data_IF_400714900398
#
_entry.id   IF_400714900398
#
_cell.length_a   1.000
_cell.length_b   1.000
_cell.length_c   1.000
_cell.angle_alpha   90.00
_cell.angle_beta   90.00
_cell.angle_gamma   90.00
#
_symmetry.space_group_name_H-M   'P 1'
#
loop_
_entity.id
_entity.type
_entity.pdbx_description
1 polymer ?
#
# COMPACT_ATOMS: atom_id res chain seq x y z
N UNK A 1 -1.91 6.98 18.58
CA UNK A 1 -1.33 6.75 19.98
C UNK A 1 -2.11 5.05 20.74
N UNK A 2 -1.21 4.33 20.78
CA UNK A 2 -1.57 2.67 21.13
C UNK A 2 -0.95 2.23 22.76
N UNK A 3 -1.84 2.24 23.11
CA UNK A 3 -1.53 2.23 24.53
C UNK A 3 -0.70 0.85 25.18
N UNK A 4 -1.32 -0.44 24.10
CA UNK A 4 0.01 -1.74 24.29
C UNK A 4 1.47 -1.46 23.86
N UNK A 5 1.26 -0.35 22.85
CA UNK A 5 3.29 0.26 22.32
C UNK A 5 3.99 0.21 23.81
N UNK A 6 2.97 1.46 25.00
CA UNK A 6 3.53 2.14 25.77
C UNK A 6 3.63 1.12 26.58
N UNK A 7 2.68 -0.25 27.05
CA UNK A 7 2.43 -1.16 28.02
C UNK A 7 3.70 -2.13 28.02
N UNK A 8 3.98 -2.24 26.64
CA UNK A 8 5.42 -3.20 26.01
C UNK A 8 6.39 -2.36 26.69
N UNK A 9 6.65 -0.98 25.90
CA UNK A 9 7.75 -0.11 26.19
C UNK A 9 7.69 -0.01 28.14
N UNK A 10 7.12 -0.02 28.71
CA UNK A 10 7.07 0.43 30.11
C UNK A 10 7.82 -1.17 30.52
N UNK A 11 7.17 -2.65 30.29
CA UNK A 11 8.01 -3.79 30.83
C UNK A 11 8.84 -3.56 30.10
N UNK A 12 9.68 -3.26 29.32
CA UNK A 12 11.05 -3.63 28.82
C UNK A 12 11.95 -2.71 29.08
N UNK A 13 11.57 -1.33 29.66
CA UNK A 13 12.18 -0.09 30.27
C UNK A 13 12.79 0.99 29.16
N UNK A 14 11.80 0.98 28.20
CA UNK A 14 11.91 1.74 26.70
C UNK A 14 11.23 2.88 26.76
N UNK A 15 9.85 2.80 28.15
CA UNK A 15 8.83 4.09 27.53
C UNK A 15 9.56 5.37 27.51
N UNK A 16 9.26 6.06 26.46
CA UNK A 16 9.12 7.47 26.33
C UNK A 16 8.29 8.46 27.09
N UNK A 17 8.49 8.93 28.37
CA UNK A 17 7.90 10.04 29.18
C UNK A 17 7.48 11.18 28.20
N UNK A 18 8.19 11.53 27.07
CA UNK A 18 7.56 12.84 26.42
C UNK A 18 6.24 12.52 25.68
N UNK A 19 5.89 11.53 25.56
CA UNK A 19 4.96 10.50 25.07
C UNK A 19 5.07 10.97 23.53
N UNK A 20 5.91 11.65 23.13
CA UNK A 20 6.11 11.74 21.40
C UNK A 20 6.47 10.78 20.81
N UNK A 21 6.73 9.88 20.92
CA UNK A 21 7.25 8.40 20.13
C UNK A 21 5.91 8.30 19.92
N UNK A 22 4.43 8.40 20.95
CA UNK A 22 2.95 7.58 20.85
C UNK A 22 2.27 8.72 20.20
N UNK A 23 2.53 9.84 19.70
CA UNK A 23 1.91 10.95 18.91
C UNK A 23 1.72 9.88 17.42
N UNK A 24 0.07 10.26 16.61
CA UNK A 24 0.04 10.04 15.65
C UNK A 24 0.90 11.17 14.25
N UNK A 25 2.00 10.44 13.43
CA UNK A 25 2.64 11.73 13.11
C UNK A 25 1.83 12.18 11.81
N UNK A 26 1.53 13.10 11.17
CA UNK A 26 1.50 14.03 9.96
C UNK A 26 1.80 13.15 9.29
N UNK A 27 1.16 12.48 8.21
CA UNK A 27 1.62 12.04 7.04
C UNK A 27 2.35 11.05 6.76
N UNK A 28 2.31 10.23 5.43
CA UNK A 28 3.60 8.89 5.48
C UNK A 28 5.01 9.49 5.86
N UNK A 29 5.53 8.72 6.54
CA UNK A 29 7.17 9.45 6.41
C UNK A 29 7.66 9.83 5.46
N UNK A 30 7.65 10.98 5.14
CA UNK A 30 8.86 11.61 3.93
C UNK A 30 8.33 11.45 2.25
N UNK A 31 6.75 10.86 2.26
CA UNK A 31 6.32 10.89 0.71
C UNK A 31 5.26 11.78 0.56
N UNK A 32 5.26 12.62 -0.85
CA UNK A 32 5.23 13.53 -1.52
C UNK A 32 3.72 13.15 -1.54
N UNK A 33 2.27 13.98 -1.63
CA UNK A 33 1.06 13.13 -2.09
C UNK A 33 1.21 13.02 -3.74
N UNK A 34 0.60 12.20 -4.01
CA UNK A 34 0.33 11.52 -5.53
C UNK A 34 -0.70 11.27 -6.43
N UNK A 35 -1.33 11.56 -7.11
CA UNK A 35 -2.47 11.67 -7.96
C UNK A 35 -2.16 10.18 -8.44
N UNK A 36 -3.53 8.99 -8.09
CA UNK A 36 -3.17 7.89 -9.04
C UNK A 36 -4.41 7.81 -9.39
N UNK A 37 -4.73 7.23 -10.97
CA UNK A 37 -5.49 7.26 -12.22
C UNK A 37 -6.42 6.11 -11.23
N UNK A 38 -7.97 6.30 -11.14
CA UNK A 38 -8.74 5.39 -10.83
C UNK A 38 -9.57 5.18 -12.01
N UNK A 39 -9.50 4.07 -12.70
CA UNK A 39 -9.82 3.13 -13.82
C UNK A 39 -11.45 2.92 -13.51
N UNK A 40 -12.65 2.70 -14.27
CA UNK A 40 -14.04 2.12 -13.92
C UNK A 40 -13.96 1.08 -12.53
N UNK A 41 -13.18 0.02 -12.82
CA UNK A 41 -13.23 -0.70 -11.86
C UNK A 41 -12.83 -0.57 -10.10
N UNK A 42 -11.86 0.35 -10.11
CA UNK A 42 -11.14 0.54 -9.49
C UNK A 42 -12.46 2.10 -8.90
N UNK A 43 -13.08 2.82 -9.58
CA UNK A 43 -13.97 3.62 -8.79
C UNK A 43 -15.22 3.19 -8.39
N UNK A 44 -15.67 1.82 -9.10
CA UNK A 44 -16.81 1.08 -8.45
C UNK A 44 -16.62 0.13 -6.95
N UNK A 45 -15.30 0.32 -7.19
CA UNK A 45 -14.77 -0.53 -5.35
C UNK A 45 -14.72 0.50 -4.48
N UNK A 46 -14.49 1.44 -5.04
CA UNK A 46 -13.87 2.59 -4.26
C UNK A 46 -15.94 3.35 -4.05
N UNK A 47 -16.53 3.29 -4.49
CA UNK A 47 -17.79 3.72 -4.22
C UNK A 47 -18.91 2.27 -3.63
N UNK A 48 -18.71 1.60 -3.40
CA UNK A 48 -19.03 0.09 -3.19
C UNK A 48 -18.82 0.20 -1.88
N UNK A 49 -17.32 0.58 -1.23
CA UNK A 49 -16.90 0.64 -0.05
C UNK A 49 -17.36 1.75 0.82
N UNK A 50 -17.78 3.26 0.23
CA UNK A 50 -18.30 4.33 0.54
C UNK A 50 -19.74 4.35 1.28
N UNK A 51 -19.70 4.58 2.66
CA UNK A 51 -20.98 4.37 3.41
C UNK A 51 -21.87 5.50 3.18
N UNK A 52 -23.39 5.55 2.61
CA UNK A 52 -24.20 6.77 2.60
C UNK A 52 -24.14 7.86 2.80
N UNK A 53 -23.41 7.78 4.50
CA UNK A 53 -23.69 9.30 4.77
C UNK A 53 -22.20 9.92 5.19
N UNK A 54 -21.23 9.28 4.84
CA UNK A 54 -20.12 9.53 4.85
C UNK A 54 -19.73 11.41 4.63
N UNK A 55 -18.93 11.44 5.73
CA UNK A 55 -18.45 12.98 6.03
C UNK A 55 -17.35 13.06 4.96
N UNK A 56 -16.83 14.15 4.65
CA UNK A 56 -15.50 14.42 3.92
C UNK A 56 -14.35 13.93 4.96
N UNK A 57 -14.27 14.27 6.30
CA UNK A 57 -13.25 13.79 7.09
C UNK A 57 -13.39 12.00 7.42
N UNK A 58 -14.09 11.16 7.09
CA UNK A 58 -14.35 9.92 7.45
C UNK A 58 -13.05 9.23 6.78
N UNK A 59 -12.69 8.09 7.27
CA UNK A 59 -11.86 6.89 6.64
C UNK A 59 -12.59 6.12 5.60
N UNK A 60 -12.20 5.82 4.68
CA UNK A 60 -12.88 5.41 3.39
C UNK A 60 -12.13 3.94 3.27
N UNK A 61 -11.07 3.50 4.33
CA UNK A 61 -10.81 1.89 4.97
C UNK A 61 -11.19 1.87 6.59
N UNK A 62 -11.94 1.93 7.08
CA UNK A 62 -12.00 1.95 8.77
C UNK A 62 -11.66 0.56 9.59
N UNK A 63 -11.11 0.38 10.62
CA UNK A 63 -10.93 -0.89 10.56
C UNK A 63 -12.54 -1.52 11.42
N UNK A 64 -13.03 -2.61 12.40
CA UNK A 64 -14.00 -2.96 12.18
C UNK A 64 -14.36 -2.02 13.55
N UNK A 65 -13.77 -1.20 14.23
CA UNK A 65 -13.92 -0.15 15.28
C UNK A 65 -13.67 0.93 15.23
N UNK A 66 -13.69 1.52 14.04
CA UNK A 66 -13.83 2.58 13.11
C UNK A 66 -12.44 3.31 13.01
N UNK A 67 -11.35 2.98 13.65
CA UNK A 67 -10.02 3.75 13.61
C UNK A 67 -9.24 3.15 12.42
N UNK A 68 -8.15 3.80 12.60
CA UNK A 68 -6.88 3.55 11.22
C UNK A 68 -6.80 2.01 11.37
N UNK A 69 -6.86 1.37 9.83
CA UNK A 69 -6.41 -0.15 9.79
C UNK A 69 -4.87 -0.18 10.44
N UNK A 70 -4.60 -1.05 11.45
CA UNK A 70 -3.28 -1.33 11.46
C UNK A 70 -2.62 -2.52 10.46
N UNK A 71 -1.85 -2.26 9.92
CA UNK A 71 -0.85 -2.95 9.34
C UNK A 71 -0.38 -4.52 9.18
N UNK A 72 0.48 -4.49 10.62
CA UNK A 72 0.63 -5.84 11.16
C UNK A 72 -0.71 -6.26 11.34
N UNK A 73 -1.74 -6.35 12.11
CA UNK A 73 -3.06 -7.15 12.24
C UNK A 73 -3.50 -7.29 10.99
N UNK A 74 -4.02 -6.55 10.03
CA UNK A 74 -4.25 -6.87 8.20
C UNK A 74 -3.45 -7.28 8.10
N UNK A 75 -2.13 -7.81 7.84
CA UNK A 75 -2.00 -8.89 7.41
C UNK A 75 -1.70 -10.00 8.16
N UNK A 76 -1.74 -10.19 9.26
CA UNK A 76 -1.22 -11.63 9.95
C UNK A 76 -3.22 -12.12 10.23
N UNK A 77 -3.79 -11.38 10.39
CA UNK A 77 -5.54 -11.86 10.50
C UNK A 77 -6.13 -11.55 9.36
N UNK A 78 -6.35 -10.87 8.49
CA UNK A 78 -6.89 -10.32 7.45
C UNK A 78 -6.87 -10.92 6.45
N UNK A 79 -5.11 -11.20 5.94
CA UNK A 79 -4.81 -11.16 4.42
C UNK A 79 -4.45 -12.78 4.59
N UNK A 80 -4.06 -13.21 5.29
CA UNK A 80 -3.57 -15.00 5.67
C UNK A 80 -4.95 -15.38 5.65
N UNK A 81 -6.05 -14.90 6.08
CA UNK A 81 -7.41 -15.59 5.97
C UNK A 81 -7.81 -15.47 4.84
N UNK A 82 -7.86 -14.35 4.26
CA UNK A 82 -8.16 -14.14 2.45
C UNK A 82 -7.49 -15.58 1.81
N UNK A 83 -6.42 -15.29 1.68
CA UNK A 83 -5.34 -16.34 0.46
C UNK A 83 -5.88 -17.85 1.19
N UNK A 84 -6.31 -17.95 2.51
CA UNK A 84 -6.10 -19.21 2.88
C UNK A 84 -7.52 -19.54 2.41
N UNK A 85 -9.06 -18.42 1.90
CA UNK A 85 -10.07 -18.82 2.00
C UNK A 85 -9.89 -19.17 0.19
N UNK A 86 -9.09 -18.70 -0.56
CA UNK A 86 -8.98 -18.16 -1.63
C UNK A 86 -8.03 -19.53 -2.04
N UNK A 87 -7.56 -20.72 -1.38
CA UNK A 87 -6.72 -21.84 -1.61
C UNK A 87 -5.07 -21.06 -2.68
N UNK A 88 -4.60 -19.82 -2.11
CA UNK A 88 -3.84 -19.78 -2.07
C UNK A 88 -2.38 -19.31 -1.10
N UNK A 89 -1.64 -19.99 -1.92
CA UNK A 89 -0.17 -19.91 -1.13
C UNK A 89 0.15 -18.83 -0.37
N UNK A 90 0.97 -19.03 1.12
CA UNK A 90 1.13 -17.38 1.95
C UNK A 90 2.03 -16.62 1.09
N UNK A 91 1.55 -15.29 0.30
CA UNK A 91 2.44 -14.39 -0.15
C UNK A 91 2.24 -12.95 0.90
N UNK A 92 3.71 -12.17 0.75
CA UNK A 92 3.73 -11.33 1.61
C UNK A 92 2.70 -9.92 0.83
N UNK A 93 1.77 -9.10 1.44
CA UNK A 93 1.08 -8.55 0.91
C UNK A 93 1.38 -7.31 -0.31
N UNK A 94 3.19 -7.20 0.14
CA UNK A 94 3.89 -6.24 -1.15
C UNK A 94 4.06 -6.85 -2.37
N UNK A 95 3.99 -8.35 -2.90
CA UNK A 95 3.70 -8.90 -4.28
C UNK A 95 2.27 -8.32 -4.85
N UNK A 96 1.57 -8.09 -4.64
CA UNK A 96 0.17 -6.99 -5.24
C UNK A 96 0.91 -6.18 -5.88
N UNK A 97 1.94 -5.61 -5.02
CA UNK A 97 2.54 -4.14 -5.79
C UNK A 97 3.31 -4.55 -6.60
N UNK A 98 4.44 -5.66 -6.68
CA UNK A 98 5.04 -6.03 -7.86
C UNK A 98 4.34 -6.50 -8.83
N UNK A 99 3.33 -7.21 -8.92
CA UNK A 99 2.31 -7.45 -9.59
C UNK A 99 1.70 -6.55 -10.51
N UNK A 100 1.11 -5.43 -9.77
CA UNK A 100 0.74 -4.36 -10.26
C UNK A 100 2.01 -3.62 -11.64
N UNK A 101 3.24 -3.21 -10.85
CA UNK A 101 4.46 -3.06 -11.61
C UNK A 101 4.40 -3.16 -12.65
N UNK A 102 4.80 -4.81 -12.81
CA UNK A 102 5.57 -5.71 -13.63
C UNK A 102 3.91 -5.89 -14.93
N UNK A 103 2.67 -5.69 -14.77
CA UNK A 103 1.73 -5.75 -15.62
C UNK A 103 1.86 -4.67 -16.42
N UNK A 104 1.33 -3.38 -15.27
CA UNK A 104 1.72 -1.87 -15.75
C UNK A 104 2.84 -1.81 -17.35
N UNK A 105 4.12 -2.15 -16.98
CA UNK A 105 5.48 -1.82 -17.80
C UNK A 105 5.55 -2.99 -18.86
N UNK A 106 4.62 -4.15 -18.57
CA UNK A 106 4.38 -5.19 -19.52
C UNK A 106 2.93 -4.98 -20.89
N UNK A 107 2.24 -3.50 -20.39
CA UNK A 107 1.50 -3.08 -20.91
C UNK A 107 2.00 -2.07 -21.78
N UNK A 108 2.95 -1.46 -21.63
CA UNK A 108 3.59 -0.53 -22.24
C UNK A 108 3.44 0.66 -21.58
N UNK A 109 3.48 1.07 -20.18
CA UNK A 109 3.12 2.23 -19.38
C UNK A 109 4.98 2.74 -18.95
N UNK A 110 5.14 3.81 -18.84
CA UNK A 110 6.14 4.36 -19.13
C UNK A 110 6.77 4.10 -17.89
N UNK A 111 7.95 4.09 -17.06
CA UNK A 111 8.66 3.42 -15.98
C UNK A 111 8.62 4.63 -15.11
N UNK A 112 8.75 6.09 -15.96
CA UNK A 112 8.70 7.13 -14.64
C UNK A 112 7.12 7.64 -14.14
N UNK A 113 5.91 6.77 -15.02
CA UNK A 113 4.61 7.43 -14.48
C UNK A 113 4.40 5.96 -13.58
N UNK A 114 4.72 4.66 -13.90
CA UNK A 114 4.48 3.83 -12.49
C UNK A 114 5.25 4.25 -11.40
N UNK A 115 6.38 4.66 -11.76
CA UNK A 115 7.26 5.15 -10.73
C UNK A 115 6.92 6.06 -9.64
N UNK A 116 6.06 7.15 -10.23
CA UNK A 116 5.31 8.28 -9.75
C UNK A 116 4.19 7.60 -9.16
N UNK A 117 3.53 7.02 -9.49
CA UNK A 117 2.27 6.10 -9.36
C UNK A 117 2.70 5.26 -7.71
N UNK A 118 3.84 4.71 -7.86
CA UNK A 118 4.22 3.83 -6.88
C UNK A 118 5.03 4.43 -5.61
N UNK A 119 5.80 5.64 -5.82
CA UNK A 119 6.87 6.04 -4.94
C UNK A 119 8.11 5.32 -4.60
N UNK A 120 8.55 5.12 -6.22
CA UNK A 120 9.90 4.35 -6.07
C UNK A 120 10.44 5.14 -7.02
N UNK A 121 11.65 5.27 -7.19
CA UNK A 121 12.35 6.00 -8.32
C UNK A 121 12.19 5.16 -9.58
N UNK A 122 12.56 6.09 -10.55
CA UNK A 122 12.67 5.03 -11.92
C UNK A 122 13.62 4.13 -12.09
N UNK A 123 14.91 4.60 -11.21
CA UNK A 123 16.00 3.36 -11.87
C UNK A 123 15.78 2.47 -10.86
N UNK A 124 14.76 2.37 -9.97
CA UNK A 124 14.32 0.75 -9.12
C UNK A 124 13.25 0.18 -9.64
N UNK A 125 12.57 0.92 -10.64
CA UNK A 125 11.32 0.21 -11.49
C UNK A 125 12.31 -0.07 -12.70
N UNK A 126 12.75 0.37 -13.13
CA UNK A 126 13.84 -0.35 -14.20
C UNK A 126 14.94 -1.29 -14.28
N UNK A 127 15.71 -1.23 -12.70
CA UNK A 127 16.39 -2.74 -12.60
C UNK A 127 15.45 -3.50 -12.40
N UNK A 128 14.57 -3.52 -11.30
CA UNK A 128 13.87 -4.90 -10.74
C UNK A 128 12.61 -5.40 -11.84
N UNK A 129 12.14 -4.48 -12.64
CA UNK A 129 11.21 -5.00 -13.36
C UNK A 129 11.05 -4.73 -15.54
N UNK A 130 11.96 -4.05 -15.72
CA UNK A 130 12.33 -3.99 -16.93
C UNK A 130 13.16 -4.51 -17.53
N UNK A 131 14.21 -5.36 -16.65
CA UNK A 131 14.95 -6.16 -17.61
C UNK A 131 15.10 -7.47 -18.62
N UNK A 132 13.52 -7.95 -18.39
CA UNK A 132 12.62 -8.55 -19.34
C UNK A 132 12.29 -8.65 -20.31
N UNK A 133 12.11 -7.28 -20.73
CA UNK A 133 11.30 -7.14 -21.88
C UNK A 133 12.31 -7.75 -23.23
N UNK A 134 11.80 -8.90 -23.86
CA UNK A 134 12.48 -9.71 -25.01
C UNK A 134 11.85 -9.49 -26.28
N UNK A 135 10.92 -8.75 -26.46
CA UNK A 135 10.44 -7.97 -27.91
C UNK A 135 11.23 -7.00 -28.32
N UNK A 136 12.73 -7.30 -28.48
CA UNK A 136 13.74 -6.27 -29.58
C UNK A 136 13.07 -6.13 -31.01
N UNK A 137 12.38 -4.96 -31.38
CA UNK A 137 12.68 -5.05 -33.02
C UNK A 137 13.55 -4.03 -33.37
N UNK A 138 13.94 -3.83 -34.28
CA UNK A 138 15.28 -3.23 -35.00
C UNK A 138 14.07 -2.56 -36.26
N UNK A 139 13.61 -1.05 -35.82
CA UNK A 139 12.95 -0.43 -37.29
C UNK A 139 13.09 -0.22 -38.40
N UNK A 140 12.66 -0.39 -39.58
CA UNK A 140 13.06 -0.14 -40.24
C UNK A 140 12.97 1.56 -40.40
N UNK A 141 14.04 2.24 -41.09
CA UNK A 141 13.48 3.63 -41.50
C UNK A 141 13.85 4.25 -42.80
#
# INVERSE_FOLDING_TARGET
MKASEIEEDILHERFDPTLEKYKIKQGLKAQEKRKFPCNLKVQAILRGIKRENAQPSDLLFPSPEGKYIDFHNFRNLAWKTILKNLDIPYRKTSQTRHTFMTLALENGLDDKDVARWVGNSPEVIYRCYMGNKRELFVPEF
#
